data_IF_211038784774
#
_entry.id   IF_211038784774
#
_cell.length_a   1.000
_cell.length_b   1.000
_cell.length_c   1.000
_cell.angle_alpha   90.00
_cell.angle_beta   90.00
_cell.angle_gamma   90.00
#
_symmetry.space_group_name_H-M   'P 1'
#
loop_
_entity.id
_entity.type
_entity.pdbx_description
1 polymer ?
#
# COMPACT_ATOMS: atom_id res chain seq x y z
N UNK A 1 31.92 -30.11 0.99
CA UNK A 1 30.94 -28.71 1.12
C UNK A 1 29.55 -29.03 1.22
N UNK A 2 28.90 -29.01 2.43
CA UNK A 2 29.23 -28.76 3.61
C UNK A 2 28.08 -28.48 4.28
N UNK A 3 26.86 -28.95 4.92
CA UNK A 3 25.53 -28.76 5.27
C UNK A 3 25.75 -27.04 5.93
N UNK A 4 26.31 -27.24 6.49
CA UNK A 4 26.60 -25.89 7.90
C UNK A 4 26.71 -24.37 6.69
N UNK A 5 27.39 -24.70 5.83
CA UNK A 5 27.52 -23.23 4.47
C UNK A 5 26.35 -23.43 4.14
N UNK A 6 25.74 -23.75 3.84
CA UNK A 6 24.56 -24.02 2.78
C UNK A 6 22.65 -22.97 3.60
N UNK A 7 23.17 -23.80 5.25
CA UNK A 7 22.25 -23.15 6.68
C UNK A 7 22.61 -21.83 6.46
N UNK A 8 24.15 -21.54 6.83
CA UNK A 8 24.50 -19.58 7.21
C UNK A 8 24.39 -18.78 5.82
N UNK A 9 23.83 -19.55 4.61
CA UNK A 9 24.09 -18.71 3.47
C UNK A 9 22.13 -18.54 3.23
N UNK A 10 21.84 -19.18 3.48
CA UNK A 10 19.92 -19.40 4.05
C UNK A 10 19.53 -18.90 5.21
N UNK A 11 20.19 -18.50 6.15
CA UNK A 11 19.93 -17.62 7.12
C UNK A 11 20.12 -16.43 6.81
N UNK A 12 21.64 -15.77 5.94
CA UNK A 12 21.86 -14.48 5.76
C UNK A 12 20.93 -14.16 4.51
N UNK A 13 20.41 -15.21 3.49
CA UNK A 13 19.35 -14.58 2.30
C UNK A 13 18.51 -14.14 3.44
N UNK A 14 17.75 -14.54 4.53
CA UNK A 14 16.28 -14.44 5.09
C UNK A 14 16.52 -13.56 5.74
N UNK A 15 17.41 -12.95 6.67
CA UNK A 15 17.70 -11.80 7.44
C UNK A 15 17.99 -10.79 6.58
N UNK A 16 18.69 -10.84 5.43
CA UNK A 16 18.82 -9.55 4.62
C UNK A 16 17.15 -8.72 4.20
N UNK A 17 16.34 -9.98 3.63
CA UNK A 17 14.83 -9.63 3.24
C UNK A 17 14.50 -9.34 4.29
N UNK A 18 14.29 -9.56 5.49
CA UNK A 18 13.48 -9.17 6.68
C UNK A 18 14.21 -7.46 6.99
N UNK A 19 15.44 -7.64 6.74
CA UNK A 19 15.90 -6.17 7.06
C UNK A 19 15.42 -5.58 6.30
N UNK A 20 15.69 -5.93 5.07
CA UNK A 20 15.25 -5.11 3.78
C UNK A 20 13.85 -4.71 3.75
N UNK A 21 12.35 -5.34 4.14
CA UNK A 21 11.63 -5.28 4.43
C UNK A 21 11.18 -4.03 5.58
N UNK A 22 11.82 -4.65 6.09
CA UNK A 22 11.68 -3.87 7.67
C UNK A 22 12.10 -2.09 7.61
N UNK A 23 12.83 -1.75 6.55
CA UNK A 23 13.68 -0.41 6.81
C UNK A 23 12.88 0.00 5.64
N UNK A 24 12.02 -0.73 4.99
CA UNK A 24 10.87 0.25 3.89
C UNK A 24 10.10 0.64 4.73
N UNK A 25 9.36 -0.61 5.44
CA UNK A 25 7.96 -0.72 6.44
C UNK A 25 8.63 0.88 7.46
N UNK A 26 9.51 0.99 8.01
CA UNK A 26 9.93 1.65 8.52
C UNK A 26 9.88 3.27 7.64
N UNK A 27 10.45 3.44 6.70
CA UNK A 27 10.34 4.57 6.17
C UNK A 27 9.22 5.20 5.81
N UNK A 28 8.41 3.96 5.46
CA UNK A 28 6.77 4.17 5.14
C UNK A 28 5.82 4.82 6.02
N UNK A 29 6.03 4.14 6.82
CA UNK A 29 5.60 4.55 8.42
C UNK A 29 5.96 6.03 8.90
N UNK A 30 7.37 6.09 9.10
CA UNK A 30 7.59 7.67 9.03
C UNK A 30 7.19 8.58 7.79
N UNK A 31 7.03 8.15 6.91
CA UNK A 31 6.60 9.30 5.53
C UNK A 31 5.29 9.76 5.89
N UNK A 32 4.01 8.52 6.21
CA UNK A 32 2.98 8.92 6.66
C UNK A 32 2.79 9.44 8.15
N UNK A 33 3.71 9.59 8.76
CA UNK A 33 3.73 9.66 10.45
C UNK A 33 2.69 8.80 10.99
N UNK A 34 2.87 7.21 10.31
CA UNK A 34 1.82 6.66 11.23
C UNK A 34 2.99 5.53 12.52
N UNK A 35 2.43 4.44 13.15
CA UNK A 35 2.97 3.82 13.59
C UNK A 35 3.08 2.52 12.69
N UNK A 36 3.90 1.07 13.26
CA UNK A 36 3.74 0.33 12.47
C UNK A 36 2.39 -0.65 13.14
N UNK A 37 1.96 -0.47 14.70
CA UNK A 37 0.65 -1.15 15.05
C UNK A 37 -0.48 -0.55 14.42
N UNK A 38 -0.34 0.45 13.23
CA UNK A 38 -1.19 1.22 12.53
C UNK A 38 -1.51 0.49 11.86
N UNK A 39 -0.60 0.34 10.89
CA UNK A 39 -0.47 -0.61 9.51
C UNK A 39 -0.92 -2.36 9.93
N UNK A 40 -0.62 -3.13 11.07
CA UNK A 40 -1.36 -3.99 11.58
C UNK A 40 -2.35 -4.18 11.10
N UNK A 41 -3.24 -2.86 12.75
CA UNK A 41 -4.62 -2.91 12.82
C UNK A 41 -5.41 -2.80 11.23
N UNK A 42 -4.84 -2.00 10.48
CA UNK A 42 -5.28 -1.83 9.19
C UNK A 42 -5.35 -3.17 8.76
N UNK A 43 -4.23 -3.83 8.30
CA UNK A 43 -4.64 -5.29 7.62
C UNK A 43 -5.38 -6.27 8.09
N UNK A 44 -5.84 -6.26 9.48
CA UNK A 44 -6.55 -7.18 10.58
C UNK A 44 -8.20 -7.02 10.17
N UNK A 45 -7.98 -5.43 9.71
CA UNK A 45 -9.44 -4.67 9.52
C UNK A 45 -9.99 -5.19 8.41
N UNK A 46 -8.97 -5.33 7.64
CA UNK A 46 -9.30 -5.72 5.90
C UNK A 46 -9.25 -6.90 5.55
N UNK A 47 -9.03 -7.78 6.70
CA UNK A 47 -9.35 -9.41 6.47
C UNK A 47 -7.73 -9.48 5.38
N UNK A 48 -7.17 -8.83 5.17
CA UNK A 48 -5.34 -9.32 5.44
C UNK A 48 -4.83 -9.35 6.06
N UNK A 49 -3.58 -10.56 5.07
CA UNK A 49 -2.78 -11.13 6.01
C UNK A 49 -1.44 -10.36 5.77
N UNK A 50 -0.41 -10.80 6.44
CA UNK A 50 1.11 -10.19 5.74
C UNK A 50 1.50 -11.32 4.22
N UNK A 51 0.85 -11.96 4.16
CA UNK A 51 0.91 -13.06 3.13
C UNK A 51 0.39 -12.54 1.93
N UNK A 52 -0.94 -12.27 2.19
CA UNK A 52 -1.76 -11.43 1.40
C UNK A 52 -1.07 -9.78 0.26
N UNK A 53 -0.08 -9.20 1.50
CA UNK A 53 0.27 -7.99 0.63
C UNK A 53 1.58 -8.42 -0.22
N UNK A 54 2.72 -9.52 0.25
CA UNK A 54 2.91 -10.31 -0.85
C UNK A 54 2.20 -11.03 -2.08
N UNK A 55 1.13 -11.35 -1.89
CA UNK A 55 0.35 -11.92 -2.89
C UNK A 55 0.25 -10.68 -3.58
N UNK A 56 -0.23 -9.42 -2.96
CA UNK A 56 -0.19 -8.40 -4.19
C UNK A 56 -0.05 -7.90 -5.02
N UNK A 57 1.90 -8.07 -4.48
CA UNK A 57 3.13 -7.67 -5.19
C UNK A 57 2.96 -8.63 -6.63
N UNK A 58 2.74 -10.14 -6.71
CA UNK A 58 2.73 -10.78 -7.43
C UNK A 58 1.24 -10.50 -8.52
N UNK A 59 0.20 -10.38 -7.67
CA UNK A 59 -1.27 -9.63 -8.39
C UNK A 59 -1.06 -8.78 -9.25
N UNK A 60 -0.13 -7.97 -9.25
CA UNK A 60 -0.19 -7.06 -10.04
C UNK A 60 1.35 -7.47 -10.97
N UNK A 61 1.86 -8.45 -10.95
CA UNK A 61 2.56 -9.16 -11.59
C UNK A 61 2.43 -9.91 -12.80
N UNK A 62 1.17 -10.86 -12.35
CA UNK A 62 0.55 -12.46 -12.79
C UNK A 62 -0.76 -12.28 -13.45
N UNK A 63 -1.11 -12.52 -14.79
CA UNK A 63 -2.49 -12.51 -15.23
C UNK A 63 -3.46 -13.70 -14.64
N UNK A 64 -2.88 -14.71 -13.84
CA UNK A 64 -3.89 -16.09 -13.42
C UNK A 64 -4.61 -15.81 -12.37
N UNK A 65 -5.41 -15.46 -12.08
CA UNK A 65 -6.41 -15.49 -11.20
C UNK A 65 -8.02 -15.01 -11.19
N UNK A 66 -8.91 -15.96 -11.06
CA UNK A 66 -9.92 -16.12 -11.08
C UNK A 66 -10.44 -14.95 -10.37
N UNK A 67 -11.37 -14.12 -11.42
CA UNK A 67 -11.89 -12.79 -11.44
C UNK A 67 -13.00 -12.73 -9.71
N UNK A 68 -13.50 -13.61 -9.32
CA UNK A 68 -13.99 -13.38 -8.13
C UNK A 68 -12.98 -13.40 -7.35
N UNK A 69 -12.22 -14.19 -6.84
CA UNK A 69 -10.99 -13.77 -5.63
C UNK A 69 -10.37 -12.65 -6.12
N UNK A 70 -10.01 -12.37 -7.20
CA UNK A 70 -8.87 -10.92 -7.71
C UNK A 70 -10.21 -9.81 -7.26
N UNK A 71 -11.45 -10.23 -7.77
CA UNK A 71 -12.41 -9.33 -6.87
C UNK A 71 -12.47 -8.81 -5.73
N UNK A 72 -12.70 -9.71 -4.67
CA UNK A 72 -12.58 -10.08 -3.43
C UNK A 72 -11.13 -9.05 -2.58
N UNK A 73 -10.22 -9.69 -3.19
CA UNK A 73 -8.98 -9.24 -2.48
C UNK A 73 -8.88 -7.85 -2.82
N UNK A 74 -8.89 -7.59 -4.08
CA UNK A 74 -9.46 -6.18 -4.74
C UNK A 74 -9.93 -4.99 -3.62
N UNK A 75 -10.92 -5.68 -3.21
CA UNK A 75 -11.53 -4.73 -2.48
C UNK A 75 -11.11 -4.67 -0.86
N UNK A 76 -10.40 -5.61 -0.46
CA UNK A 76 -9.96 -5.61 0.84
C UNK A 76 -8.71 -4.83 0.78
N UNK A 77 -7.61 -4.73 -0.39
CA UNK A 77 -6.67 -4.48 -0.26
C UNK A 77 -7.44 -2.87 -0.17
N UNK A 78 -8.20 -2.40 -0.81
CA UNK A 78 -8.58 -0.96 -1.10
C UNK A 78 -9.58 -0.65 0.47
N UNK A 79 -9.66 -1.09 1.24
CA UNK A 79 -10.23 -1.26 2.73
C UNK A 79 -9.03 -0.68 2.95
N UNK A 80 -8.11 -1.59 3.30
CA UNK A 80 -6.66 -1.51 3.93
C UNK A 80 -5.93 -0.20 3.14
N UNK A 81 -5.35 0.25 2.13
CA UNK A 81 -5.59 1.96 1.70
C UNK A 81 -5.82 3.03 2.31
N UNK A 82 -7.10 2.65 2.46
CA UNK A 82 -8.38 3.50 3.10
C UNK A 82 -7.86 3.56 4.58
N UNK A 83 -8.18 2.64 4.96
CA UNK A 83 -7.66 2.69 6.60
C UNK A 83 -6.45 3.32 7.16
N UNK A 84 -5.23 3.26 6.40
CA UNK A 84 -3.47 3.39 6.59
C UNK A 84 -3.69 4.85 6.02
N UNK A 85 -4.52 5.44 5.14
CA UNK A 85 -4.69 6.96 4.69
C UNK A 85 -5.81 7.82 5.80
N UNK A 86 -6.19 7.32 6.29
CA UNK A 86 -7.23 7.63 7.49
C UNK A 86 -6.42 7.67 8.42
N UNK A 87 -5.66 6.38 9.20
CA UNK A 87 -4.41 6.72 10.31
C UNK A 87 -3.36 7.84 10.20
N UNK A 88 -3.15 7.71 8.80
CA UNK A 88 -2.56 8.97 8.64
C UNK A 88 -3.11 10.81 8.35
N UNK A 89 -4.56 10.73 8.34
CA UNK A 89 -5.29 11.88 8.38
C UNK A 89 -5.44 12.50 6.92
N UNK A 90 -5.29 11.28 6.25
CA UNK A 90 -5.45 12.32 4.64
C UNK A 90 -6.95 11.76 4.09
N UNK A 91 -7.68 11.25 5.08
CA UNK A 91 -9.67 10.90 4.71
C UNK A 91 -10.14 12.05 5.92
N UNK A 92 -11.33 12.36 5.15
CA UNK A 92 -11.74 13.67 5.58
C UNK A 92 -13.82 13.49 4.96
N UNK A 93 -14.72 13.21 5.48
CA UNK A 93 -15.86 12.89 5.35
C UNK A 93 -15.92 11.70 3.90
N UNK A 94 -15.44 10.63 4.47
CA UNK A 94 -15.16 9.70 3.70
C UNK A 94 -13.83 9.53 2.31
N UNK A 95 -14.26 10.75 2.30
CA UNK A 95 -13.42 11.23 0.95
C UNK A 95 -11.88 11.41 1.19
N UNK A 96 -10.37 10.34 0.16
CA UNK A 96 -9.52 10.84 0.21
C UNK A 96 -9.12 12.56 -0.17
N UNK A 97 -8.33 13.02 0.72
CA UNK A 97 -8.38 14.80 0.26
C UNK A 97 -6.63 14.97 -0.04
N UNK A 98 -6.82 15.37 -1.71
CA UNK A 98 -5.75 15.87 -2.19
C UNK A 98 -4.59 16.95 -1.51
N UNK A 99 -5.42 17.53 -0.72
CA UNK A 99 -4.45 18.93 -0.28
C UNK A 99 -3.91 18.00 1.09
N UNK A 100 -4.07 16.76 1.90
CA UNK A 100 -3.35 16.52 3.14
C UNK A 100 -2.12 15.17 2.38
N UNK A 101 -2.30 14.88 1.26
CA UNK A 101 -1.65 13.91 0.11
C UNK A 101 -0.48 14.76 -0.35
N UNK A 102 -0.64 15.86 -0.97
CA UNK A 102 0.32 16.97 -1.35
C UNK A 102 0.96 17.53 0.13
N UNK A 103 0.44 18.13 1.45
CA UNK A 103 1.57 18.55 2.19
C UNK A 103 2.07 17.32 2.66
N UNK A 104 1.71 15.85 2.43
CA UNK A 104 2.84 15.31 2.89
C UNK A 104 4.18 14.67 2.00
N UNK A 105 3.54 14.88 0.57
CA UNK A 105 4.46 14.49 -0.54
C UNK A 105 5.59 15.75 -0.02
N UNK A 106 5.18 17.00 0.25
CA UNK A 106 6.18 18.20 0.34
C UNK A 106 6.75 17.72 1.34
N UNK A 107 6.51 17.72 2.73
CA UNK A 107 7.04 17.43 3.75
C UNK A 107 8.57 16.77 3.41
N UNK A 108 7.69 15.37 2.54
CA UNK A 108 9.11 14.13 2.38
C UNK A 108 9.81 14.32 1.46
N UNK A 109 9.68 15.67 0.44
CA UNK A 109 10.14 16.09 -1.17
C UNK A 109 10.37 15.00 -1.85
N UNK A 110 9.21 14.13 -1.91
CA UNK A 110 8.54 13.51 -3.05
C UNK A 110 8.46 14.30 -4.47
N UNK A 111 9.40 13.85 -5.38
CA UNK A 111 8.76 14.89 -6.28
C UNK A 111 7.79 14.04 -7.07
N UNK A 112 6.78 14.79 -6.79
CA UNK A 112 5.57 14.60 -7.46
C UNK A 112 5.56 15.86 -8.79
N UNK A 113 5.80 14.77 -9.68
CA UNK A 113 5.63 14.85 -11.38
C UNK A 113 4.29 15.38 -11.63
N UNK A 114 2.93 15.33 -10.53
CA UNK A 114 1.90 15.00 -10.76
C UNK A 114 1.09 15.70 -9.68
N UNK A 115 0.84 16.52 -9.29
CA UNK A 115 -0.17 17.38 -9.06
C UNK A 115 -1.57 17.05 -9.51
N UNK A 116 -1.44 17.87 -10.47
CA UNK A 116 -2.76 16.83 -11.23
C UNK A 116 -3.03 16.20 -11.29
N UNK A 117 -2.56 14.78 -11.84
CA UNK A 117 -3.00 13.32 -11.71
C UNK A 117 -2.99 12.63 -10.27
N UNK A 118 -2.36 13.18 -9.11
CA UNK A 118 -2.73 12.83 -8.00
C UNK A 118 -4.17 13.12 -7.60
N UNK A 119 -4.41 14.52 -8.40
CA UNK A 119 -6.03 14.93 -7.84
C UNK A 119 -6.79 14.58 -8.55
N UNK A 120 -6.47 14.11 -9.75
CA UNK A 120 -7.52 13.13 -10.90
C UNK A 120 -7.79 11.81 -10.28
N UNK A 121 -7.06 11.50 -9.83
CA UNK A 121 -7.25 10.14 -9.20
C UNK A 121 -7.85 10.07 -7.39
N UNK A 122 -7.80 11.91 -6.47
CA UNK A 122 -8.80 11.59 -5.85
C UNK A 122 -9.98 11.75 -6.10
N UNK A 123 -10.16 12.46 -7.14
CA UNK A 123 -11.75 12.65 -7.88
C UNK A 123 -12.04 11.98 -8.26
N UNK A 124 -11.75 10.86 -8.61
CA UNK A 124 -12.30 9.30 -9.76
C UNK A 124 -12.62 8.44 -8.17
N UNK A 125 -12.03 9.03 -7.02
CA UNK A 125 -12.19 7.75 -5.54
C UNK A 125 -13.58 8.17 -5.60
N UNK A 126 -13.55 9.79 -5.10
CA UNK A 126 -15.15 10.46 -4.46
C UNK A 126 -15.94 10.36 -5.13
N UNK A 127 -16.12 9.68 -6.53
CA UNK A 127 -17.32 9.11 -7.20
C UNK A 127 -17.77 7.75 -6.81
N UNK A 128 -17.14 6.93 -5.65
CA UNK A 128 -17.67 5.51 -5.53
C UNK A 128 -18.05 5.71 -3.74
N UNK A 129 -18.94 5.02 -4.01
CA UNK A 129 -20.22 4.76 -2.57
C UNK A 129 -19.63 4.55 -1.11
N UNK A 130 -18.87 3.60 -1.79
CA UNK A 130 -17.95 2.72 -0.72
C UNK A 130 -16.53 3.28 -0.84
N UNK A 131 -16.19 3.19 0.48
CA UNK A 131 -15.03 3.69 0.94
C UNK A 131 -13.84 2.99 0.68
N UNK A 132 -14.04 1.69 0.62
CA UNK A 132 -13.14 0.49 0.62
C UNK A 132 -12.83 0.44 -1.75
N UNK A 133 -13.97 0.64 -1.85
CA UNK A 133 -13.80 0.84 -3.57
C UNK A 133 -13.20 2.51 -3.74
N UNK A 134 -13.12 3.22 -3.07
CA UNK A 134 -12.55 4.58 -3.06
C UNK A 134 -10.68 4.65 -2.71
N UNK A 135 -10.62 3.67 -2.15
CA UNK A 135 -9.14 2.92 -1.69
C UNK A 135 -8.74 2.55 -2.70
N UNK A 136 -9.45 1.52 -3.47
CA UNK A 136 -8.65 0.72 -4.47
C UNK A 136 -9.05 1.19 -6.14
N UNK A 137 -9.87 2.42 -5.93
CA UNK A 137 -9.72 3.59 -7.27
C UNK A 137 -8.56 4.55 -6.84
N UNK A 138 -8.29 4.98 -6.06
CA UNK A 138 -7.37 5.88 -5.46
C UNK A 138 -6.16 5.47 -6.09
N UNK A 139 -5.55 3.99 -5.78
CA UNK A 139 -4.52 3.07 -5.36
C UNK A 139 -4.50 2.65 -6.61
N UNK A 140 -5.46 2.27 -7.38
CA UNK A 140 -4.92 2.08 -8.87
C UNK A 140 -4.66 2.76 -9.88
N UNK A 141 -5.58 3.95 -9.77
CA UNK A 141 -5.00 5.28 -10.37
C UNK A 141 -3.73 5.81 -10.31
N UNK A 142 -3.11 5.43 -9.06
CA UNK A 142 -1.64 6.31 -9.07
C UNK A 142 -0.51 5.57 -9.56
N UNK A 143 -0.96 3.88 -9.46
CA UNK A 143 0.15 3.67 -9.75
C UNK A 143 -0.03 3.07 -11.19
N UNK A 144 -0.51 3.30 -12.14
CA UNK A 144 -0.85 3.64 -13.46
C UNK A 144 0.43 4.79 -13.83
N UNK A 145 -0.15 5.87 -13.11
CA UNK A 145 0.18 7.05 -13.36
C UNK A 145 1.95 7.42 -12.98
N UNK A 146 2.32 6.44 -12.39
CA UNK A 146 3.45 6.56 -11.88
C UNK A 146 4.58 5.34 -12.94
N UNK A 147 3.97 5.30 -13.71
CA UNK A 147 4.64 4.57 -14.83
C UNK A 147 5.51 2.88 -14.19
N UNK A 148 4.63 2.71 -13.35
CA UNK A 148 5.34 1.11 -12.35
C UNK A 148 4.18 -0.13 -13.27
#
# INVERSE_FOLDING_TARGET
>A
MGKRRYLAILVYVLSVNILVRASNLIQFTKMLNINIKDIRQCLHQSNLTDTDLIKLDAIFQEENISRENFENVMLDFGCFITCVLDKAHMVEDKNIRFEYLLKTAERNNFPIATNQTLNECCKKAQEQDDICKSGFVFATCSIRQTGL
#
